data_IF_210972477630
#
_entry.id   IF_210972477630
#
_cell.length_a   1.000
_cell.length_b   1.000
_cell.length_c   1.000
_cell.angle_alpha   90.00
_cell.angle_beta   90.00
_cell.angle_gamma   90.00
#
_symmetry.space_group_name_H-M   'P 1'
#
loop_
_entity.id
_entity.type
_entity.pdbx_description
1 polymer ?
#
# COMPACT_ATOMS: atom_id res chain seq x y z
N UNK A 1 -51.94 -14.39 -33.59
CA UNK A 1 -50.46 -15.41 -32.85
C UNK A 1 -49.33 -14.88 -34.10
N UNK A 2 -49.00 -13.84 -33.80
CA UNK A 2 -47.56 -12.93 -34.12
C UNK A 2 -46.85 -13.24 -33.42
N UNK A 3 -45.96 -13.76 -33.19
CA UNK A 3 -44.51 -13.60 -32.50
C UNK A 3 -43.51 -12.90 -33.26
N UNK A 4 -43.29 -11.65 -31.78
CA UNK A 4 -42.37 -10.48 -31.67
C UNK A 4 -41.64 -11.28 -31.01
N UNK A 5 -40.57 -11.77 -31.73
CA UNK A 5 -38.93 -12.19 -31.33
C UNK A 5 -38.47 -11.01 -31.94
N UNK A 6 -38.37 -9.82 -30.57
CA UNK A 6 -37.83 -8.17 -30.65
C UNK A 6 -36.57 -8.52 -29.72
N UNK A 7 -36.05 -9.21 -29.96
CA UNK A 7 -34.17 -9.13 -29.36
C UNK A 7 -33.40 -8.07 -30.18
N UNK A 8 -34.06 -7.23 -29.97
CA UNK A 8 -32.89 -5.38 -30.44
C UNK A 8 -31.60 -6.13 -30.38
N UNK A 9 -31.03 -6.35 -31.62
CA UNK A 9 -29.59 -6.41 -31.22
C UNK A 9 -28.52 -5.84 -29.84
N UNK A 10 -28.30 -6.67 -29.43
CA UNK A 10 -27.16 -5.77 -28.04
C UNK A 10 -26.50 -5.00 -28.26
N UNK A 11 -26.06 -3.86 -27.57
CA UNK A 11 -25.62 -2.88 -27.99
C UNK A 11 -24.14 -3.04 -27.91
N UNK A 12 -23.22 -2.23 -29.09
CA UNK A 12 -21.78 -2.93 -29.43
C UNK A 12 -21.05 -2.14 -27.80
N UNK A 13 -20.02 -2.52 -26.99
CA UNK A 13 -19.55 -2.42 -25.89
C UNK A 13 -18.70 -1.50 -26.11
N UNK A 14 -18.27 -0.31 -25.64
CA UNK A 14 -17.36 1.11 -25.34
C UNK A 14 -16.11 0.85 -25.75
N UNK A 15 -15.30 1.45 -26.62
CA UNK A 15 -14.18 1.16 -27.19
C UNK A 15 -13.24 1.81 -26.11
N UNK A 16 -13.35 2.69 -25.54
CA UNK A 16 -12.29 3.93 -24.79
C UNK A 16 -13.17 4.15 -23.58
N UNK A 17 -12.83 4.71 -22.85
CA UNK A 17 -13.19 4.94 -21.45
C UNK A 17 -13.93 6.42 -21.34
N UNK A 18 -13.85 7.61 -22.75
CA UNK A 18 -14.30 8.66 -22.97
C UNK A 18 -15.72 8.39 -23.92
N UNK A 19 -15.31 6.96 -24.32
CA UNK A 19 -17.02 6.92 -24.81
C UNK A 19 -18.05 6.37 -24.10
N UNK A 20 -17.94 6.23 -22.79
CA UNK A 20 -18.63 5.14 -21.62
C UNK A 20 -19.72 6.33 -21.21
N UNK A 21 -19.38 7.32 -20.61
CA UNK A 21 -20.67 8.17 -20.57
C UNK A 21 -21.63 8.75 -21.79
N UNK A 22 -21.14 8.59 -22.90
CA UNK A 22 -22.09 9.15 -23.98
C UNK A 22 -22.95 7.59 -24.35
N UNK A 23 -22.66 6.58 -24.26
CA UNK A 23 -22.76 5.44 -24.50
C UNK A 23 -23.91 4.89 -23.19
N UNK A 24 -23.37 5.20 -22.47
CA UNK A 24 -24.66 4.84 -21.15
C UNK A 24 -25.82 5.46 -21.37
N UNK A 25 -26.05 7.16 -21.35
CA UNK A 25 -26.97 8.02 -21.75
C UNK A 25 -27.78 7.77 -23.43
N UNK A 26 -26.85 6.83 -24.17
CA UNK A 26 -27.89 6.23 -25.61
C UNK A 26 -28.41 4.97 -24.70
N UNK A 27 -27.64 3.75 -24.04
CA UNK A 27 -28.65 2.54 -23.16
C UNK A 27 -28.30 2.71 -22.04
N UNK A 28 -29.48 3.28 -21.37
CA UNK A 28 -29.57 3.45 -20.00
C UNK A 28 -30.56 2.12 -19.57
N UNK A 29 -30.85 1.03 -19.67
CA UNK A 29 -31.29 -0.35 -19.66
C UNK A 29 -30.68 -1.18 -20.31
N UNK A 30 -29.32 -1.32 -20.55
CA UNK A 30 -28.39 -2.02 -21.01
C UNK A 30 -28.32 -3.50 -20.26
N UNK A 31 -27.96 -4.44 -20.40
CA UNK A 31 -27.58 -5.36 -19.59
C UNK A 31 -26.20 -5.96 -19.37
N UNK A 32 -25.99 -5.44 -18.39
CA UNK A 32 -24.15 -5.39 -17.72
C UNK A 32 -23.63 -6.61 -18.29
N UNK A 33 -24.23 -7.56 -18.79
CA UNK A 33 -23.78 -9.06 -19.57
C UNK A 33 -22.67 -8.61 -21.24
N UNK A 34 -23.31 -7.74 -21.62
CA UNK A 34 -22.44 -6.90 -22.52
C UNK A 34 -21.48 -6.65 -22.43
N UNK A 35 -20.92 -6.03 -21.44
CA UNK A 35 -19.62 -5.78 -20.88
C UNK A 35 -18.58 -6.91 -20.40
N UNK A 36 -18.85 -7.91 -20.46
CA UNK A 36 -18.23 -9.12 -20.15
C UNK A 36 -16.96 -9.13 -20.56
N UNK A 37 -15.67 -9.40 -20.07
CA UNK A 37 -14.35 -9.72 -20.86
C UNK A 37 -14.71 -10.57 -21.89
N UNK A 38 -13.88 -10.54 -23.00
CA UNK A 38 -14.00 -11.93 -24.16
C UNK A 38 -12.47 -12.28 -24.50
N UNK A 39 -12.14 -12.93 -25.22
CA UNK A 39 -10.54 -12.85 -25.63
C UNK A 39 -10.31 -12.18 -27.15
N UNK A 40 -9.01 -11.54 -26.65
CA UNK A 40 -8.57 -10.59 -27.33
C UNK A 40 -9.07 -9.36 -26.99
N UNK A 41 -9.41 -9.04 -26.20
CA UNK A 41 -10.27 -7.70 -25.56
C UNK A 41 -8.91 -6.76 -25.65
N UNK A 42 -9.24 -5.57 -26.10
CA UNK A 42 -8.00 -4.60 -26.02
C UNK A 42 -8.14 -3.57 -24.96
N UNK A 43 -6.77 -3.69 -24.20
CA UNK A 43 -6.77 -3.17 -23.01
C UNK A 43 -7.53 -1.53 -22.54
N UNK A 44 -7.82 -0.60 -23.76
CA UNK A 44 -8.60 0.48 -23.35
C UNK A 44 -10.26 0.45 -23.59
N UNK A 45 -10.74 -0.70 -24.14
CA UNK A 45 -12.18 -1.35 -24.45
C UNK A 45 -12.11 -2.36 -22.82
N UNK A 46 -11.37 -3.14 -22.25
CA UNK A 46 -11.07 -3.13 -20.74
C UNK A 46 -11.70 -2.18 -20.07
N UNK A 47 -10.82 -1.23 -19.57
CA UNK A 47 -10.45 -0.24 -18.80
C UNK A 47 -12.28 0.86 -19.17
N UNK A 48 -12.37 0.38 -20.56
CA UNK A 48 -14.09 1.31 -21.24
C UNK A 48 -15.04 0.65 -20.30
N UNK A 49 -15.17 -0.89 -19.97
CA UNK A 49 -16.33 -2.08 -19.71
C UNK A 49 -16.51 -2.14 -18.49
N UNK A 50 -14.71 -1.49 -17.63
CA UNK A 50 -14.80 -1.63 -16.24
C UNK A 50 -15.66 0.00 -15.51
N UNK A 51 -15.22 0.94 -16.44
CA UNK A 51 -15.47 2.39 -15.96
C UNK A 51 -17.36 1.90 -16.20
N UNK A 52 -17.68 1.33 -17.13
CA UNK A 52 -19.18 1.04 -17.90
C UNK A 52 -19.86 0.92 -16.76
N UNK A 53 -19.43 -0.88 -16.21
CA UNK A 53 -19.94 -1.53 -14.95
C UNK A 53 -19.52 -0.96 -13.85
N UNK A 54 -18.54 -0.20 -13.53
CA UNK A 54 -18.52 0.52 -12.45
C UNK A 54 -19.41 1.74 -12.14
N UNK A 55 -19.52 2.23 -13.58
CA UNK A 55 -20.82 3.66 -13.34
C UNK A 55 -22.50 3.33 -13.11
N UNK A 56 -22.21 1.82 -13.82
CA UNK A 56 -23.95 0.93 -13.64
C UNK A 56 -24.21 0.95 -12.07
N UNK A 57 -23.65 0.26 -11.63
CA UNK A 57 -23.37 0.49 -9.89
C UNK A 57 -24.60 -0.24 -9.23
N UNK A 58 -24.91 -1.61 -10.40
CA UNK A 58 -26.10 -2.80 -9.50
C UNK A 58 -25.31 -3.61 -9.20
N UNK A 59 -25.97 -4.34 -8.51
CA UNK A 59 -25.23 -6.10 -8.40
C UNK A 59 -25.15 -6.97 -9.49
N UNK A 60 -26.02 -6.83 -10.03
CA UNK A 60 -25.47 -7.79 -11.58
C UNK A 60 -23.91 -6.79 -12.54
N UNK A 61 -24.37 -5.83 -12.27
CA UNK A 61 -22.81 -4.56 -12.80
C UNK A 61 -21.53 -5.65 -11.96
N UNK A 62 -21.17 -5.62 -10.71
CA UNK A 62 -20.52 -6.30 -9.94
C UNK A 62 -20.10 -7.49 -10.10
N UNK A 63 -21.66 -8.60 -10.55
CA UNK A 63 -20.86 -9.73 -10.88
C UNK A 63 -20.47 -9.31 -12.33
N UNK A 64 -20.88 -9.22 -13.18
CA UNK A 64 -19.95 -8.78 -14.38
C UNK A 64 -18.38 -8.37 -14.07
N UNK A 65 -18.35 -7.54 -13.43
CA UNK A 65 -17.13 -6.80 -13.05
C UNK A 65 -15.83 -7.95 -12.76
N UNK A 66 -16.76 -8.71 -11.41
CA UNK A 66 -15.95 -9.59 -10.90
C UNK A 66 -15.25 -10.46 -11.89
N UNK A 67 -15.89 -11.18 -13.09
CA UNK A 67 -15.63 -11.55 -14.23
C UNK A 67 -13.79 -10.64 -14.68
N UNK A 68 -13.85 -9.66 -13.93
CA UNK A 68 -12.41 -8.84 -14.96
C UNK A 68 -11.50 -9.07 -13.34
N UNK A 69 -11.81 -9.49 -12.28
CA UNK A 69 -10.70 -9.63 -11.21
C UNK A 69 -9.45 -10.48 -11.29
N UNK A 70 -8.58 -9.91 -10.76
CA UNK A 70 -7.02 -10.27 -11.13
C UNK A 70 -5.85 -9.65 -10.00
N UNK A 71 -4.57 -10.82 -10.08
CA UNK A 71 -4.46 -10.55 -8.54
C UNK A 71 -3.21 -9.43 -8.75
N UNK A 72 -3.11 -8.13 -9.95
CA UNK A 72 -2.69 -7.12 -10.04
C UNK A 72 -3.60 -6.66 -11.37
N UNK A 73 -3.61 -5.10 -11.54
CA UNK A 73 -4.17 -4.60 -12.35
C UNK A 73 -3.32 -2.96 -12.71
N UNK A 74 -3.08 -2.94 -14.49
CA UNK A 74 -2.91 -2.34 -14.67
C UNK A 74 -3.33 -0.96 -14.28
N UNK A 75 -2.25 0.38 -13.82
CA UNK A 75 -2.83 1.55 -13.20
C UNK A 75 -4.04 2.39 -13.85
N UNK A 76 -4.11 2.04 -15.16
CA UNK A 76 -5.70 2.78 -15.64
C UNK A 76 -6.96 2.11 -15.49
N UNK A 77 -6.66 0.51 -15.15
CA UNK A 77 -7.83 0.14 -14.85
C UNK A 77 -7.98 0.25 -13.32
N UNK A 78 -6.85 -0.32 -12.53
CA UNK A 78 -7.44 0.19 -10.81
C UNK A 78 -7.59 1.66 -10.53
N UNK A 79 -7.51 2.93 -11.32
CA UNK A 79 -8.18 4.09 -11.10
C UNK A 79 -9.72 4.18 -11.51
N UNK A 80 -9.78 3.10 -12.18
CA UNK A 80 -11.49 3.27 -12.65
C UNK A 80 -12.13 2.05 -11.68
N UNK A 81 -11.60 1.17 -10.80
CA UNK A 81 -11.78 0.54 -9.47
C UNK A 81 -12.16 1.04 -8.83
N UNK A 82 -11.35 1.96 -7.90
CA UNK A 82 -11.16 3.02 -7.26
C UNK A 82 -12.26 3.89 -7.49
N UNK A 83 -12.87 4.16 -8.52
CA UNK A 83 -13.84 5.04 -8.87
C UNK A 83 -14.76 4.55 -8.66
N UNK A 84 -14.88 3.14 -9.30
CA UNK A 84 -16.02 2.32 -8.89
C UNK A 84 -16.39 1.60 -7.19
N UNK A 85 -15.49 1.68 -6.61
CA UNK A 85 -15.48 0.67 -5.09
C UNK A 85 -16.82 1.21 -4.10
N UNK A 86 -16.82 2.47 -4.56
CA UNK A 86 -17.19 3.83 -3.58
C UNK A 86 -19.28 3.79 -3.84
N UNK A 87 -19.35 2.74 -5.09
CA UNK A 87 -20.40 2.42 -5.66
C UNK A 87 -21.66 1.35 -5.55
N UNK A 88 -20.40 0.66 -5.12
CA UNK A 88 -21.08 -0.71 -4.34
C UNK A 88 -21.07 -0.98 -2.90
N UNK A 89 -21.44 -1.73 -1.90
CA UNK A 89 -20.93 -2.37 -0.94
C UNK A 89 -19.57 -2.78 -1.04
N UNK A 90 -18.94 -2.25 -0.25
CA UNK A 90 -17.05 -1.94 -0.25
C UNK A 90 -16.86 -3.32 -0.03
N UNK A 91 -17.04 -3.85 0.99
CA UNK A 91 -16.58 -5.49 1.83
C UNK A 91 -17.07 -6.74 0.05
N UNK A 92 -18.38 -6.35 -0.20
CA UNK A 92 -18.48 -7.49 -1.16
C UNK A 92 -17.57 -7.29 -2.44
N UNK A 93 -17.22 -5.17 -2.79
CA UNK A 93 -16.37 -5.11 -3.74
C UNK A 93 -14.98 -5.76 -3.70
N UNK A 94 -14.38 -5.42 -2.46
CA UNK A 94 -13.37 -5.76 -2.34
C UNK A 94 -12.90 -7.16 -2.30
N UNK A 95 -13.45 -7.86 -1.79
CA UNK A 95 -13.71 -9.04 -1.77
C UNK A 95 -13.81 -10.27 -2.91
N UNK A 96 -14.86 -9.42 -4.29
CA UNK A 96 -14.82 -9.80 -5.46
C UNK A 96 -13.51 -9.00 -6.38
N UNK A 97 -13.25 -8.09 -5.96
CA UNK A 97 -12.01 -7.86 -7.32
C UNK A 97 -10.69 -8.08 -6.79
N UNK A 98 -10.49 -8.10 -5.25
CA UNK A 98 -9.00 -7.90 -5.32
C UNK A 98 -8.70 -9.53 -4.61
N UNK A 99 -9.60 -10.95 -4.77
CA UNK A 99 -9.56 -12.26 -4.26
C UNK A 99 -8.26 -13.12 -4.73
N UNK A 100 -7.96 -12.60 -5.72
CA UNK A 100 -6.39 -13.44 -6.45
C UNK A 100 -5.04 -12.19 -5.95
N UNK A 101 -5.11 -11.78 -5.24
CA UNK A 101 -3.58 -10.92 -5.06
C UNK A 101 -2.61 -12.42 -4.10
N UNK A 102 -1.43 -12.72 -5.17
CA UNK A 102 -0.82 -13.65 -5.16
C UNK A 102 0.14 -13.93 -4.10
N UNK A 103 0.50 -12.29 -4.18
CA UNK A 103 1.54 -11.92 -2.64
C UNK A 103 1.60 -10.71 -2.37
N UNK A 104 1.32 -9.44 -2.81
CA UNK A 104 1.02 -8.45 -2.77
C UNK A 104 -0.14 -8.22 -2.74
N UNK A 105 -1.43 -7.72 -2.37
CA UNK A 105 -2.38 -6.40 -3.29
C UNK A 105 -1.34 -5.37 -3.32
N UNK A 106 -1.08 -4.79 -4.21
CA UNK A 106 -0.97 -3.21 -4.51
C UNK A 106 -1.89 -2.55 -4.92
N UNK A 107 -3.16 -1.76 -4.13
CA UNK A 107 -3.63 -0.77 -4.14
C UNK A 107 -3.37 0.61 -5.34
N UNK A 108 -2.14 0.74 -5.15
CA UNK A 108 -1.62 2.23 -5.96
C UNK A 108 -1.78 3.47 -5.07
N UNK A 109 -2.38 4.37 -5.84
CA UNK A 109 -2.92 5.61 -5.52
C UNK A 109 -4.43 5.44 -4.77
N UNK A 110 -4.86 5.23 -3.25
CA UNK A 110 -6.29 5.05 -2.77
C UNK A 110 -6.75 6.31 -1.80
N UNK A 111 -8.07 6.36 -2.08
CA UNK A 111 -8.34 7.52 -1.26
C UNK A 111 -8.70 6.63 0.30
N UNK A 112 -9.33 5.66 0.05
CA UNK A 112 -9.61 4.63 0.92
C UNK A 112 -9.17 3.08 1.18
N UNK A 113 -9.44 2.42 1.57
CA UNK A 113 -9.28 1.10 2.16
C UNK A 113 -10.76 0.38 2.44
N UNK A 114 -11.45 1.19 2.81
CA UNK A 114 -12.60 0.66 3.36
C UNK A 114 -13.06 -0.83 3.52
N UNK A 115 -13.40 -1.78 3.78
CA UNK A 115 -13.75 -3.19 3.18
C UNK A 115 -12.56 -4.02 3.05
N UNK A 116 -11.58 -3.23 3.07
CA UNK A 116 -10.05 -4.51 2.72
C UNK A 116 -10.14 -6.06 3.23
N UNK A 117 -10.70 -5.31 4.62
CA UNK A 117 -10.62 -7.15 5.70
C UNK A 117 -11.67 -7.83 4.85
N UNK A 118 -12.24 -7.48 4.21
CA UNK A 118 -13.23 -8.99 3.26
C UNK A 118 -12.11 -9.34 2.37
N UNK A 119 -10.99 -9.09 1.52
CA UNK A 119 -10.51 -9.90 0.95
C UNK A 119 -9.70 -10.68 1.46
N UNK A 120 -10.22 -12.52 0.60
CA UNK A 120 -9.65 -13.95 0.93
C UNK A 120 -8.48 -13.78 1.63
N UNK A 121 -7.67 -13.97 2.48
CA UNK A 121 -5.88 -14.39 2.33
C UNK A 121 -5.56 -13.39 2.40
N UNK A 122 -5.58 -12.18 2.75
CA UNK A 122 -5.03 -10.87 2.28
C UNK A 122 -3.41 -10.71 3.89
N UNK A 123 -2.50 -11.19 3.11
CA UNK A 123 -1.14 -11.90 3.76
C UNK A 123 -0.49 -10.32 3.68
N UNK A 124 -0.61 -9.11 2.41
CA UNK A 124 0.43 -8.34 2.26
C UNK A 124 -0.66 -7.31 1.15
N UNK A 125 -0.24 -5.79 1.99
CA UNK A 125 -1.27 -4.82 1.18
C UNK A 125 0.10 -3.73 1.06
N UNK A 126 0.12 -3.13 -0.12
CA UNK A 126 0.81 -2.20 -0.37
C UNK A 126 -0.23 -0.70 -1.02
N UNK A 127 -0.03 0.71 -0.43
CA UNK A 127 -1.09 1.47 -0.54
C UNK A 127 -0.63 2.90 -0.44
N UNK A 128 -0.74 3.69 -1.35
CA UNK A 128 -0.91 5.03 -0.87
C UNK A 128 -1.83 5.79 -1.06
N UNK A 129 -1.91 6.15 -0.08
CA UNK A 129 -3.19 7.00 0.44
C UNK A 129 -3.14 8.86 -0.50
N UNK A 130 -3.91 9.21 -1.10
CA UNK A 130 -3.87 10.96 -1.79
C UNK A 130 -4.83 11.89 -0.61
N UNK A 131 -4.02 11.76 0.00
CA UNK A 131 -4.51 12.71 1.51
C UNK A 131 -4.67 12.25 3.02
N UNK A 132 -5.98 12.09 3.24
CA UNK A 132 -6.51 11.42 4.57
C UNK A 132 -5.83 9.96 4.41
N UNK A 133 -4.87 9.10 5.14
CA UNK A 133 -4.51 8.23 5.24
C UNK A 133 -5.63 7.56 6.37
N UNK A 134 -6.78 6.99 6.66
CA UNK A 134 -7.16 6.20 7.70
C UNK A 134 -7.15 5.06 7.40
N UNK A 135 -6.46 4.25 8.61
CA UNK A 135 -6.05 2.80 8.75
C UNK A 135 -6.96 1.86 9.35
N UNK A 136 -8.15 2.68 9.87
CA UNK A 136 -9.38 2.33 10.65
C UNK A 136 -9.62 0.89 10.11
N UNK A 137 -9.75 0.57 8.63
CA UNK A 137 -10.44 -0.94 8.18
C UNK A 137 -9.82 -1.69 7.88
N UNK A 138 -8.31 -1.41 8.63
CA UNK A 138 -6.98 -2.16 8.42
C UNK A 138 -7.15 -3.24 9.57
N UNK A 139 -7.72 -2.79 10.79
CA UNK A 139 -8.04 -3.73 12.07
C UNK A 139 -8.64 -5.24 11.88
N UNK A 140 -9.15 -5.54 10.67
CA UNK A 140 -9.59 -6.86 10.32
C UNK A 140 -8.84 -7.52 9.81
N UNK A 141 -7.53 -6.72 9.22
CA UNK A 141 -7.16 -8.34 8.33
C UNK A 141 -5.91 -8.55 9.14
N UNK A 142 -6.24 -9.11 10.11
CA UNK A 142 -5.56 -10.44 11.50
C UNK A 142 -4.55 -11.10 10.58
N UNK A 143 -4.04 -11.49 9.51
CA UNK A 143 -3.27 -12.13 9.02
C UNK A 143 -2.11 -11.63 7.94
N UNK A 144 -2.29 -9.82 8.06
CA UNK A 144 -1.68 -9.09 7.11
C UNK A 144 -0.14 -9.23 7.87
N UNK A 145 1.02 -9.49 7.27
CA UNK A 145 1.89 -10.07 7.95
C UNK A 145 3.01 -8.51 7.10
N UNK A 146 3.08 -8.10 5.81
CA UNK A 146 3.29 -6.62 5.67
C UNK A 146 2.81 -5.95 5.09
N UNK A 147 2.43 -4.83 5.66
CA UNK A 147 1.94 -3.61 5.45
C UNK A 147 2.84 -2.43 4.70
N UNK A 148 2.49 -1.86 3.50
CA UNK A 148 3.07 -0.59 2.96
C UNK A 148 2.01 0.41 2.98
N UNK A 149 2.43 1.40 3.49
CA UNK A 149 1.47 2.72 3.68
C UNK A 149 2.58 3.99 3.51
N UNK A 150 2.12 4.44 2.11
CA UNK A 150 2.62 5.76 1.99
C UNK A 150 1.29 7.15 1.98
N UNK A 151 1.26 8.22 2.32
CA UNK A 151 0.21 9.31 2.38
C UNK A 151 0.97 10.22 1.51
N UNK A 152 0.28 11.05 0.54
CA UNK A 152 0.18 12.26 0.22
C UNK A 152 -0.32 13.10 0.32
N UNK A 153 -0.30 14.55 0.64
CA UNK A 153 -0.68 15.68 1.08
C UNK A 153 -1.75 15.63 2.32
N UNK A 154 -2.11 16.93 2.88
CA UNK A 154 -2.64 16.90 4.08
C UNK A 154 -3.87 16.06 4.54
N UNK A 155 -4.38 15.55 5.23
CA UNK A 155 -3.53 15.76 6.50
C UNK A 155 -2.68 14.38 6.45
N UNK A 156 -2.75 13.52 5.47
CA UNK A 156 -1.45 12.55 5.97
C UNK A 156 -2.21 11.05 6.84
N UNK A 157 -1.23 10.71 7.16
CA UNK A 157 -1.21 9.49 8.01
C UNK A 157 -2.22 10.03 9.41
N UNK A 158 -3.19 9.84 10.14
CA UNK A 158 -3.91 9.78 10.76
C UNK A 158 -3.06 9.71 12.57
N UNK A 159 -3.05 8.30 12.65
CA UNK A 159 -2.93 7.33 13.54
C UNK A 159 -2.41 6.00 12.97
N UNK A 160 -1.89 4.99 14.25
CA UNK A 160 -1.54 3.89 14.14
C UNK A 160 -2.29 2.93 15.19
N UNK A 161 -2.93 3.46 16.23
CA UNK A 161 -4.09 2.55 16.46
C UNK A 161 -4.57 1.13 16.05
N UNK A 162 -4.98 1.13 14.81
CA UNK A 162 -5.67 0.51 14.09
C UNK A 162 -4.74 -1.22 13.99
N UNK A 163 -3.50 -0.77 13.75
CA UNK A 163 -2.23 -2.07 13.52
C UNK A 163 -2.09 -2.50 15.11
N UNK A 164 -2.19 -2.15 16.28
CA UNK A 164 -2.11 -2.66 17.42
C UNK A 164 -2.71 -4.08 17.49
N UNK A 165 -3.72 -4.34 16.84
CA UNK A 165 -4.83 -5.69 16.84
C UNK A 165 -3.64 -6.92 15.70
N UNK A 166 -3.27 -6.43 14.90
CA UNK A 166 -2.06 -7.34 14.05
C UNK A 166 -1.20 -8.06 14.76
N UNK A 167 -1.00 -8.98 15.04
CA UNK A 167 -0.34 -9.80 15.13
C UNK A 167 0.85 -10.85 14.56
N UNK A 168 -0.05 -10.78 13.55
CA UNK A 168 1.22 -11.42 12.36
C UNK A 168 1.83 -10.45 11.87
N UNK A 169 1.60 -9.01 12.14
CA UNK A 169 2.59 -8.21 11.21
C UNK A 169 4.13 -8.03 11.46
N UNK A 170 4.58 -8.36 10.90
CA UNK A 170 6.36 -8.66 10.39
C UNK A 170 6.41 -7.53 10.02
N UNK A 171 6.71 -6.87 8.88
CA UNK A 171 7.39 -5.95 8.09
C UNK A 171 5.91 -4.88 7.70
N UNK A 172 6.20 -3.10 8.65
CA UNK A 172 5.56 -2.40 8.44
C UNK A 172 6.60 -1.40 7.40
N UNK A 173 5.77 -0.50 6.58
CA UNK A 173 6.69 0.60 6.11
C UNK A 173 6.08 1.92 6.63
N UNK A 174 5.83 3.07 6.74
CA UNK A 174 5.08 3.99 7.14
C UNK A 174 6.10 5.38 6.57
N UNK A 175 5.46 5.75 5.43
CA UNK A 175 6.20 6.70 4.85
C UNK A 175 5.40 8.15 3.89
N UNK A 176 5.98 9.06 3.80
CA UNK A 176 5.66 10.50 3.52
C UNK A 176 5.34 10.78 4.55
N UNK A 177 3.70 11.50 4.72
CA UNK A 177 3.34 12.26 5.38
C UNK A 177 2.48 11.85 6.61
N UNK A 178 3.70 11.80 7.28
CA UNK A 178 3.66 11.33 9.25
C UNK A 178 3.23 11.90 9.97
N UNK A 179 3.85 13.42 9.59
CA UNK A 179 3.94 14.25 11.34
C UNK A 179 2.76 14.53 11.93
N UNK A 180 1.70 14.13 11.26
CA UNK A 180 0.19 14.47 12.05
C UNK A 180 -0.28 12.77 12.72
N UNK A 181 0.46 11.86 12.67
CA UNK A 181 0.42 10.79 13.67
C UNK A 181 1.07 10.84 14.86
N UNK A 182 0.21 10.43 15.64
CA UNK A 182 1.30 10.00 17.10
C UNK A 182 1.70 8.66 16.74
N UNK A 183 2.84 8.61 16.78
CA UNK A 183 3.63 7.09 16.76
C UNK A 183 4.39 6.35 17.51
N UNK A 184 3.82 6.71 18.97
CA UNK A 184 4.20 6.36 20.23
C UNK A 184 3.52 4.78 20.18
N UNK A 185 2.36 4.29 19.82
CA UNK A 185 1.78 3.23 20.10
C UNK A 185 2.53 1.83 19.39
N UNK A 186 3.16 2.64 18.11
CA UNK A 186 3.91 1.53 17.23
C UNK A 186 4.92 0.73 18.14
N UNK A 187 5.41 1.49 19.79
CA UNK A 187 6.22 0.43 20.46
C UNK A 187 5.59 -0.81 21.04
N UNK A 188 4.31 -0.92 20.97
CA UNK A 188 3.82 -2.14 21.24
C UNK A 188 3.86 -3.17 20.15
N UNK A 189 4.34 -2.75 18.86
CA UNK A 189 4.12 -4.08 17.90
C UNK A 189 5.07 -5.08 17.80
N UNK A 190 5.03 -6.19 17.48
CA UNK A 190 6.00 -6.86 17.54
C UNK A 190 6.34 -7.29 15.97
N UNK A 191 6.55 -5.91 15.59
CA UNK A 191 7.51 -5.78 13.84
C UNK A 191 8.84 -5.96 13.93
N UNK A 192 9.25 -7.21 12.97
CA UNK A 192 10.30 -7.24 12.88
C UNK A 192 11.44 -5.75 11.75
N UNK A 193 10.59 -5.82 10.81
CA UNK A 193 11.39 -5.14 9.67
C UNK A 193 10.74 -3.78 9.80
N UNK A 194 11.22 -2.45 10.03
CA UNK A 194 10.47 -1.36 9.86
C UNK A 194 11.15 0.09 8.93
N UNK A 195 10.24 0.49 7.86
CA UNK A 195 10.73 1.58 7.16
C UNK A 195 9.55 2.81 7.76
N UNK A 196 10.45 3.87 8.31
CA UNK A 196 9.55 4.82 8.79
C UNK A 196 10.01 6.33 8.52
N UNK A 197 9.14 7.32 8.30
CA UNK A 197 9.48 8.37 7.89
C UNK A 197 9.08 9.54 9.09
N UNK A 198 9.92 10.05 10.30
CA UNK A 198 9.60 10.00 11.43
C UNK A 198 8.66 11.83 11.27
N UNK A 199 9.64 12.51 10.41
CA UNK A 199 8.76 13.80 10.27
C UNK A 199 8.92 14.59 11.72
N UNK A 200 9.71 14.55 12.18
CA UNK A 200 10.07 15.66 13.50
C UNK A 200 9.77 14.76 15.11
N UNK A 201 8.95 13.20 14.36
CA UNK A 201 8.87 12.60 15.76
C UNK A 201 10.21 12.31 16.52
N UNK A 202 10.05 12.44 17.26
CA UNK A 202 11.43 12.23 18.49
C UNK A 202 12.43 10.70 18.16
N UNK A 203 11.71 9.71 17.54
CA UNK A 203 12.08 8.43 17.16
C UNK A 203 11.91 7.30 18.85
N UNK A 204 11.99 7.53 19.91
CA UNK A 204 12.18 7.25 21.17
C UNK A 204 12.01 5.68 21.21
N UNK A 205 10.25 6.38 20.45
CA UNK A 205 9.63 4.99 20.95
C UNK A 205 10.10 3.52 20.24
N UNK A 206 10.80 4.03 19.12
CA UNK A 206 11.89 2.31 18.42
C UNK A 206 12.55 1.33 19.20
N UNK A 207 13.41 2.49 20.65
CA UNK A 207 13.76 1.79 21.59
C UNK A 207 13.47 0.96 22.49
N UNK A 208 11.79 0.66 22.32
CA UNK A 208 10.75 0.37 22.95
C UNK A 208 10.23 -1.00 22.60
N UNK A 209 10.50 -1.19 21.43
CA UNK A 209 10.04 -1.85 20.21
C UNK A 209 10.69 -3.54 20.32
N UNK A 210 9.75 -4.51 21.15
CA UNK A 210 10.53 -5.98 21.07
C UNK A 210 11.35 -6.36 20.37
N UNK A 211 11.20 -6.75 19.30
CA UNK A 211 10.94 -7.17 17.85
C UNK A 211 12.03 -6.89 17.40
N UNK A 212 12.27 -5.43 17.19
CA UNK A 212 12.81 -4.81 16.05
C UNK A 212 13.96 -4.94 15.66
N UNK A 213 14.89 -5.66 14.56
CA UNK A 213 15.78 -6.27 14.20
C UNK A 213 16.60 -5.56 12.71
N UNK A 214 15.19 -4.86 11.89
CA UNK A 214 16.21 -3.77 10.79
C UNK A 214 14.84 -2.63 10.62
N UNK A 215 15.38 -1.36 10.68
CA UNK A 215 14.99 -0.26 10.54
C UNK A 215 15.43 0.41 9.79
N UNK A 216 15.03 0.69 8.88
CA UNK A 216 15.08 2.42 7.69
C UNK A 216 14.61 3.50 8.12
N UNK A 217 15.41 4.41 8.57
CA UNK A 217 14.65 5.84 9.24
C UNK A 217 14.69 6.83 8.11
N UNK A 218 13.51 8.08 8.36
CA UNK A 218 14.34 8.71 7.44
C UNK A 218 14.17 10.19 9.18
N UNK A 219 14.85 11.33 8.85
CA UNK A 219 14.94 12.02 10.15
C UNK A 219 14.94 10.92 11.50
N UNK A 220 15.20 11.71 12.70
CA UNK A 220 14.97 11.42 14.32
C UNK A 220 16.28 11.85 14.78
N UNK A 221 16.97 11.36 15.62
CA UNK A 221 18.25 11.88 16.47
C UNK A 221 19.89 10.67 16.19
N UNK A 222 20.77 11.14 16.39
CA UNK A 222 21.84 10.34 16.66
C UNK A 222 21.42 9.53 17.49
N UNK A 223 21.46 10.22 18.89
CA UNK A 223 20.90 9.25 19.58
C UNK A 223 20.14 8.12 19.91
N UNK A 224 19.26 8.23 19.77
CA UNK A 224 18.15 6.66 18.97
C UNK A 224 18.43 6.14 18.35
N UNK A 225 19.42 6.26 17.15
CA UNK A 225 20.07 5.18 15.97
C UNK A 225 20.99 4.66 16.64
N UNK A 226 22.11 5.16 17.15
CA UNK A 226 22.84 4.81 17.76
C UNK A 226 22.27 3.68 19.31
N UNK A 227 21.88 3.65 19.88
CA UNK A 227 21.32 3.42 20.83
C UNK A 227 20.39 1.65 19.99
N UNK A 228 19.62 2.13 19.30
CA UNK A 228 19.19 1.10 18.49
C UNK A 228 20.44 -0.01 18.10
N UNK A 229 21.43 0.53 16.88
CA UNK A 229 22.54 -0.22 17.20
C UNK A 229 22.93 -0.65 17.57
N UNK A 230 23.18 0.17 19.26
CA UNK A 230 23.91 -1.28 20.10
C UNK A 230 22.88 -2.08 20.65
N UNK A 231 21.77 -2.05 20.37
CA UNK A 231 20.74 -3.00 20.57
C UNK A 231 20.83 -4.10 19.58
N UNK A 232 21.41 -4.39 18.69
CA UNK A 232 21.86 -4.88 17.36
C UNK A 232 20.70 -4.78 16.43
N UNK A 233 19.91 -3.82 16.63
CA UNK A 233 19.36 -3.25 15.26
C UNK A 233 20.37 -3.20 13.71
N UNK A 234 19.87 -3.57 12.48
CA UNK A 234 20.45 -3.02 11.75
C UNK A 234 19.78 -1.61 11.22
N UNK A 235 20.67 -0.40 11.53
CA UNK A 235 19.71 0.80 11.30
C UNK A 235 20.02 1.35 9.71
N UNK A 236 19.67 1.89 8.82
CA UNK A 236 19.64 2.57 7.58
C UNK A 236 18.94 3.90 7.59
N UNK A 237 20.10 5.02 7.12
CA UNK A 237 20.02 6.24 7.36
C UNK A 237 19.78 6.71 5.69
N UNK A 238 19.44 8.06 5.58
CA UNK A 238 19.59 8.40 4.23
C UNK A 238 20.46 9.43 4.18
N UNK A 239 21.59 9.63 3.29
CA UNK A 239 23.11 9.85 3.35
C UNK A 239 22.55 11.59 2.79
N UNK A 240 21.31 11.82 2.39
CA UNK A 240 21.44 12.98 2.05
C UNK A 240 20.45 13.93 2.87
N UNK A 241 19.92 13.53 4.14
CA UNK A 241 19.64 14.06 5.13
C UNK A 241 21.06 14.81 5.95
N UNK A 242 21.32 16.08 5.48
CA UNK A 242 22.69 16.24 6.36
C UNK A 242 22.59 17.34 7.34
N UNK A 243 21.23 17.50 8.01
CA UNK A 243 20.77 18.05 9.16
C UNK A 243 21.24 17.62 9.97
N UNK A 244 20.99 16.19 10.18
CA UNK A 244 20.71 14.86 11.56
C UNK A 244 22.62 14.13 11.16
N UNK A 245 22.04 13.57 9.75
CA UNK A 245 23.02 12.29 9.79
C UNK A 245 24.61 12.87 10.06
N UNK A 246 25.04 14.40 9.61
CA UNK A 246 26.21 14.76 9.76
C UNK A 246 26.65 13.96 11.46
N UNK A 247 25.87 15.20 12.52
CA UNK A 247 26.50 14.38 13.36
C UNK A 247 26.17 12.97 14.28
N UNK A 248 25.01 12.65 12.97
CA UNK A 248 25.47 10.86 13.52
C UNK A 248 26.90 10.27 13.34
N UNK A 249 26.88 10.70 12.02
CA UNK A 249 28.36 9.95 11.55
C UNK A 249 29.78 10.36 12.30
N UNK A 250 29.86 11.79 13.07
CA UNK A 250 30.72 12.30 13.77
C UNK A 250 30.74 11.16 15.10
N UNK A 251 29.75 11.07 16.02
CA UNK A 251 29.17 10.77 17.11
C UNK A 251 29.68 8.72 16.54
N UNK A 252 29.37 8.30 15.68
CA UNK A 252 29.22 6.80 15.23
C UNK A 252 31.28 6.39 15.05
N UNK A 253 31.48 7.95 14.12
CA UNK A 253 33.06 7.72 14.09
C UNK A 253 34.52 7.40 15.13
N UNK A 254 33.25 8.11 16.55
CA UNK A 254 34.05 8.18 17.75
C UNK A 254 33.74 6.82 18.42
N UNK A 255 33.00 6.23 18.01
CA UNK A 255 32.40 4.75 18.74
C UNK A 255 33.12 3.64 18.06
N UNK A 256 33.72 2.80 19.11
CA UNK A 256 34.41 1.64 18.61
C UNK A 256 33.58 0.28 18.00
N UNK A 257 31.86 0.47 18.92
CA UNK A 257 31.32 -0.21 18.83
C UNK A 257 30.09 -0.14 17.63
N UNK A 258 30.25 0.96 16.87
CA UNK A 258 29.64 0.74 15.74
C UNK A 258 30.32 0.96 14.29
N UNK A 259 29.57 0.15 13.54
CA UNK A 259 30.23 -0.28 12.13
C UNK A 259 29.54 0.76 11.16
N UNK A 260 29.67 1.45 10.13
CA UNK A 260 29.27 1.98 9.12
C UNK A 260 29.57 1.91 7.88
N UNK A 261 28.54 1.53 6.95
CA UNK A 261 28.84 1.40 5.47
C UNK A 261 28.00 2.06 4.57
N UNK A 262 28.55 2.84 4.08
CA UNK A 262 27.82 3.96 2.87
C UNK A 262 27.62 3.41 1.09
N UNK A 263 26.31 3.23 1.10
CA UNK A 263 26.17 2.90 -0.61
C UNK A 263 25.33 3.77 -1.28
N UNK A 264 25.24 3.37 -2.46
CA UNK A 264 23.61 4.11 -3.08
C UNK A 264 23.30 4.96 -2.25
N UNK A 265 23.53 6.35 -1.52
CA UNK A 265 23.04 6.99 -1.13
C UNK A 265 22.54 6.86 0.59
N UNK A 266 22.52 5.77 0.44
CA UNK A 266 22.29 5.33 2.32
C UNK A 266 23.23 4.72 2.95
N UNK A 267 23.46 4.57 4.61
CA UNK A 267 24.13 4.98 5.29
C UNK A 267 23.99 3.39 5.96
N UNK A 268 24.43 2.01 6.27
CA UNK A 268 23.76 1.63 7.25
C UNK A 268 24.62 1.23 8.47
N UNK A 269 24.32 1.11 9.46
CA UNK A 269 25.16 0.97 10.95
C UNK A 269 24.67 0.24 11.28
N UNK A 270 25.85 -0.79 11.85
CA UNK A 270 25.62 -2.15 12.99
C UNK A 270 26.95 -2.25 13.93
N UNK A 271 26.62 -3.13 14.87
CA UNK A 271 26.95 -3.10 16.12
C UNK A 271 28.13 -4.33 16.05
N UNK A 272 28.19 -5.04 14.50
CA UNK A 272 28.65 -6.14 14.15
C UNK A 272 29.61 -6.39 13.15
N UNK A 273 31.09 -6.10 13.04
CA UNK A 273 32.15 -5.75 11.96
C UNK A 273 31.49 -6.77 10.85
N UNK A 274 31.32 -8.04 11.55
CA UNK A 274 30.63 -9.29 10.58
C UNK A 274 29.47 -9.32 9.58
N UNK A 275 28.92 -7.91 9.94
CA UNK A 275 27.18 -7.92 9.43
C UNK A 275 27.69 -6.42 8.45
N UNK A 276 28.47 -6.10 8.00
CA UNK A 276 29.28 -4.79 7.37
C UNK A 276 28.83 -5.11 6.09
N UNK A 277 29.73 -6.52 5.72
CA UNK A 277 29.64 -7.09 4.33
C UNK A 277 28.20 -7.47 3.95
N UNK A 278 27.26 -8.03 4.38
CA UNK A 278 26.13 -8.42 4.36
C UNK A 278 25.00 -7.31 4.12
N UNK A 279 25.44 -5.97 4.95
CA UNK A 279 24.42 -5.01 4.64
C UNK A 279 24.78 -4.40 4.00
N UNK A 280 26.00 -3.89 3.30
CA UNK A 280 26.25 -3.35 1.90
C UNK A 280 26.06 -3.89 1.08
N UNK A 281 25.72 -5.02 0.53
CA UNK A 281 24.66 -5.73 -0.35
C UNK A 281 23.62 -5.98 -0.27
N UNK A 282 23.05 -5.41 1.07
CA UNK A 282 21.41 -5.11 1.18
C UNK A 282 20.95 -3.66 1.00
N UNK A 283 21.86 -3.24 1.29
CA UNK A 283 21.81 -1.52 0.54
C UNK A 283 21.55 -1.26 -0.78
N UNK A 284 21.65 -2.22 -1.79
CA UNK A 284 21.49 -1.80 -3.01
C UNK A 284 19.78 -2.63 -3.42
N UNK A 285 19.40 -3.30 -2.94
CA UNK A 285 17.70 -3.80 -2.75
C UNK A 285 16.79 -3.00 -1.91
N UNK A 286 15.81 -3.06 -2.83
CA UNK A 286 14.40 -2.10 -2.37
C UNK A 286 13.91 -3.03 -1.17
N UNK A 287 13.98 -4.18 -0.59
CA UNK A 287 14.08 -5.23 0.41
C UNK A 287 14.72 -4.44 1.14
N UNK A 288 13.58 -3.89 2.54
CA UNK A 288 14.35 -3.32 3.83
C UNK A 288 15.40 -4.31 4.53
N UNK A 289 16.93 -3.73 4.37
CA UNK A 289 17.61 -4.25 4.53
C UNK A 289 18.14 -4.76 5.88
#
# INVERSE_FOLDING_TARGET
MTTHDGSDPSPAAPQKASEVKAWLVAHPDVDPAVLAPHQDQKAAARTAAVRALGTIGTPRALEVLGEYADGSYPDAVLKELHTAWGRFDRRTFAATMFRQAAYTLDLGMARTVEGIGAVPGLTSLDVVFNGKADLTPLAECVELRTLRVGAEGEPGLLGVEPLLDLSELSELHLTRTTHNADLAPLAALGVRRLRIDLEGADGSFLLRMPQLERLLVSGGSADVVLALVRKGVRVVVFAHERDWVTGLLEQAGGAADVFVVEKSGRIGLVDDESKVDELGRHLFSNILP
#
